data_IF_925465908996
#
_entry.id   IF_925465908996
#
_cell.length_a   1.000
_cell.length_b   1.000
_cell.length_c   1.000
_cell.angle_alpha   90.00
_cell.angle_beta   90.00
_cell.angle_gamma   90.00
#
_symmetry.space_group_name_H-M   'P 1'
#
loop_
_entity.id
_entity.type
_entity.pdbx_description
1 polymer ?
#
# COMPACT_ATOMS: atom_id res chain seq x y z
N UNK A 1 18.23 44.02 -11.19
CA UNK A 1 18.80 43.51 -9.43
C UNK A 1 17.34 42.63 -9.00
N UNK A 2 17.53 41.25 -8.59
CA UNK A 2 16.20 41.39 -7.89
C UNK A 2 15.59 40.30 -8.71
N UNK A 3 15.61 40.41 -10.14
CA UNK A 3 14.47 39.82 -10.92
C UNK A 3 15.08 38.04 -11.02
N UNK A 4 13.78 37.23 -10.39
CA UNK A 4 13.87 35.85 -10.81
C UNK A 4 13.53 35.53 -12.12
N UNK A 5 14.22 34.90 -13.02
CA UNK A 5 13.81 34.13 -14.14
C UNK A 5 13.39 33.17 -14.07
N UNK A 6 12.32 32.48 -14.36
CA UNK A 6 11.90 31.02 -14.15
C UNK A 6 12.30 30.43 -15.56
N UNK A 7 13.00 29.15 -15.87
CA UNK A 7 12.99 29.03 -16.60
C UNK A 7 12.16 27.76 -16.66
N UNK A 8 12.02 26.82 -16.38
CA UNK A 8 11.45 25.94 -16.32
C UNK A 8 10.02 26.20 -14.74
N UNK A 9 9.04 24.93 -14.49
CA UNK A 9 8.84 24.68 -13.18
C UNK A 9 9.38 24.27 -12.20
N UNK A 10 10.53 23.48 -12.64
CA UNK A 10 11.25 23.34 -12.35
C UNK A 10 13.06 24.33 -11.45
N UNK A 11 13.52 25.01 -12.62
CA UNK A 11 14.25 25.64 -12.30
C UNK A 11 14.44 27.25 -12.12
N UNK A 12 14.65 27.59 -11.44
CA UNK A 12 14.79 29.55 -10.90
C UNK A 12 16.31 29.92 -10.84
N UNK A 13 16.36 30.83 -11.65
CA UNK A 13 17.60 32.18 -11.63
C UNK A 13 17.77 33.35 -11.39
N UNK A 14 18.92 33.80 -10.48
CA UNK A 14 18.28 34.63 -9.63
C UNK A 14 19.37 35.78 -10.50
N UNK A 15 19.50 36.70 -10.90
CA UNK A 15 20.35 37.95 -11.13
C UNK A 15 21.04 39.22 -10.03
N UNK A 16 21.96 38.73 -9.24
CA UNK A 16 22.66 38.77 -8.23
C UNK A 16 23.99 40.48 -9.09
N UNK A 17 23.96 41.75 -8.22
CA UNK A 17 25.04 42.93 -8.87
C UNK A 17 25.63 42.78 -7.13
N UNK A 18 26.61 42.69 -7.52
CA UNK A 18 27.82 43.15 -6.75
C UNK A 18 28.51 44.12 -7.70
N UNK A 19 28.73 45.44 -6.32
CA UNK A 19 28.98 46.81 -6.57
C UNK A 19 30.47 47.18 -5.92
N UNK A 20 31.26 45.90 -5.80
CA UNK A 20 32.55 45.92 -5.15
C UNK A 20 33.23 45.06 -5.05
N UNK A 21 34.74 44.70 -5.61
CA UNK A 21 35.37 46.37 -6.11
C UNK A 21 34.79 46.87 -7.28
N UNK A 22 34.37 45.83 -8.30
CA UNK A 22 34.01 46.58 -9.58
C UNK A 22 31.96 46.20 -9.81
N UNK A 23 31.32 46.88 -10.93
CA UNK A 23 30.65 45.78 -11.32
C UNK A 23 30.28 44.99 -12.04
N UNK A 24 29.83 43.72 -11.15
CA UNK A 24 29.61 42.61 -11.91
C UNK A 24 28.36 41.85 -11.56
N UNK A 25 28.00 40.89 -12.35
CA UNK A 25 26.89 40.56 -12.52
C UNK A 25 27.06 39.17 -12.50
N UNK A 26 26.50 38.38 -11.39
CA UNK A 26 26.15 37.38 -11.11
C UNK A 26 24.92 36.56 -11.15
N UNK A 27 24.68 35.39 -12.32
CA UNK A 27 23.20 35.07 -12.90
C UNK A 27 23.88 33.27 -11.44
N UNK A 28 22.93 33.42 -10.90
CA UNK A 28 22.78 31.75 -9.96
C UNK A 28 21.56 31.41 -10.04
N UNK A 29 21.41 29.91 -10.27
CA UNK A 29 20.60 29.49 -10.89
C UNK A 29 20.30 27.84 -9.78
N UNK A 30 18.89 27.74 -9.24
CA UNK A 30 18.86 26.79 -8.54
C UNK A 30 17.61 25.80 -9.11
N UNK A 31 18.34 24.09 -9.49
CA UNK A 31 17.11 23.28 -10.18
C UNK A 31 16.83 22.37 -9.33
N UNK A 32 15.15 22.50 -9.08
CA UNK A 32 14.65 21.26 -7.85
C UNK A 32 14.83 19.53 -8.11
N UNK A 33 15.19 18.95 -7.64
CA UNK A 33 14.98 17.82 -7.98
C UNK A 33 14.00 16.80 -6.82
N UNK A 34 12.71 15.92 -7.85
CA UNK A 34 11.80 15.76 -6.95
C UNK A 34 12.39 14.31 -6.63
N UNK A 35 11.78 13.87 -5.67
CA UNK A 35 12.07 12.59 -4.63
C UNK A 35 11.10 11.64 -5.67
N UNK A 36 11.89 10.41 -5.73
CA UNK A 36 10.84 9.12 -6.10
C UNK A 36 9.90 8.84 -5.07
N UNK A 37 8.29 8.49 -5.88
CA UNK A 37 7.35 7.81 -4.69
C UNK A 37 8.16 6.59 -4.44
N UNK A 38 7.61 6.15 -2.71
CA UNK A 38 7.51 5.43 -2.22
C UNK A 38 6.53 4.31 -3.08
N UNK A 39 7.09 2.71 -2.52
CA UNK A 39 6.24 1.49 -2.70
C UNK A 39 4.44 1.96 -2.93
N UNK A 40 4.00 1.30 -3.81
CA UNK A 40 2.39 1.01 -3.80
C UNK A 40 1.73 2.97 -3.95
N UNK A 41 2.36 3.92 -4.23
CA UNK A 41 2.56 4.86 -4.75
C UNK A 41 3.08 5.20 -6.24
N UNK A 42 1.97 5.93 -6.40
CA UNK A 42 2.33 6.91 -7.67
C UNK A 42 2.46 8.24 -7.78
N UNK A 43 3.59 8.97 -8.95
CA UNK A 43 3.22 10.56 -8.67
C UNK A 43 2.11 10.77 -9.68
N UNK A 44 1.36 11.74 -8.94
CA UNK A 44 0.44 12.74 -9.60
C UNK A 44 0.59 14.24 -9.52
N UNK A 45 0.54 14.46 -11.12
CA UNK A 45 1.30 15.86 -11.47
C UNK A 45 0.76 16.74 -10.91
N UNK A 46 1.19 18.04 -10.23
CA UNK A 46 -0.19 18.92 -9.89
C UNK A 46 0.40 20.36 -10.74
N UNK A 47 -0.44 21.11 -11.17
CA UNK A 47 -0.18 21.60 -12.48
C UNK A 47 0.56 23.07 -12.03
N UNK A 48 1.18 23.24 -12.91
CA UNK A 48 2.22 24.61 -11.87
C UNK A 48 3.36 24.29 -10.98
N UNK A 49 2.90 23.10 -10.50
CA UNK A 49 4.12 22.98 -9.33
C UNK A 49 5.63 21.93 -10.14
N UNK A 50 6.49 21.91 -10.45
CA UNK A 50 7.41 21.05 -9.87
C UNK A 50 7.39 19.97 -9.78
N UNK A 51 7.07 20.01 -9.02
CA UNK A 51 6.88 18.15 -8.09
C UNK A 51 5.35 17.95 -7.94
N UNK A 52 4.78 16.74 -8.14
CA UNK A 52 3.78 16.18 -7.76
C UNK A 52 3.34 15.82 -6.32
N UNK A 53 2.14 14.77 -6.54
CA UNK A 53 1.78 14.31 -5.21
C UNK A 53 2.01 13.44 -5.03
N UNK A 54 2.63 12.28 -4.11
CA UNK A 54 2.64 10.77 -4.39
C UNK A 54 0.70 10.00 -3.82
N UNK A 55 0.59 9.41 -4.47
CA UNK A 55 -0.99 8.93 -4.49
C UNK A 55 -0.96 7.60 -4.57
N UNK A 56 -1.51 6.70 -2.96
CA UNK A 56 -1.81 5.51 -3.30
C UNK A 56 -2.52 4.94 -4.27
N UNK A 57 -1.92 4.09 -5.26
CA UNK A 57 -2.96 3.09 -6.09
C UNK A 57 -3.42 1.89 -5.30
N UNK A 58 -3.03 1.25 -4.25
CA UNK A 58 -3.42 0.18 -3.36
C UNK A 58 -3.24 0.27 -2.03
N UNK A 59 -4.34 -0.70 -0.82
CA UNK A 59 -4.28 -0.45 0.37
C UNK A 59 -3.18 -1.41 0.64
N UNK A 60 -2.14 -0.83 1.74
CA UNK A 60 -1.21 -1.97 2.77
C UNK A 60 -1.85 -2.89 3.70
N UNK A 61 -2.03 -3.80 3.80
CA UNK A 61 -2.76 -5.02 4.73
C UNK A 61 -1.72 -5.74 5.49
N UNK A 62 -1.95 -5.31 6.80
CA UNK A 62 -0.85 -6.88 7.17
C UNK A 62 -2.26 -7.93 7.64
N UNK A 63 -1.70 -9.33 7.47
CA UNK A 63 -2.47 -9.76 7.64
C UNK A 63 -2.11 -10.60 9.56
N UNK A 64 -3.29 -11.33 9.95
CA UNK A 64 -2.91 -12.03 11.36
C UNK A 64 -2.10 -12.87 11.12
N UNK A 65 -1.38 -13.92 9.80
CA UNK A 65 -0.29 -14.33 9.77
C UNK A 65 0.79 -13.68 9.62
N UNK A 66 1.51 -12.45 10.00
CA UNK A 66 2.00 -11.34 9.42
C UNK A 66 2.34 -11.04 8.16
N UNK A 67 1.82 -11.72 7.39
CA UNK A 67 1.92 -11.56 5.68
C UNK A 67 1.57 -10.02 5.03
N UNK A 68 2.12 -8.95 4.13
CA UNK A 68 1.72 -8.06 3.91
C UNK A 68 1.33 -8.27 2.26
N UNK A 69 0.09 -7.57 2.33
CA UNK A 69 -0.35 -7.68 0.70
C UNK A 69 -1.37 -6.49 0.80
N UNK A 70 -1.56 -6.32 -0.48
CA UNK A 70 -2.66 -5.06 -0.89
C UNK A 70 -3.96 -5.42 -1.64
N UNK A 71 -4.47 -4.46 -0.87
CA UNK A 71 -6.26 -4.40 -1.42
C UNK A 71 -6.51 -3.37 -2.71
N UNK A 72 -7.19 -4.10 -3.63
CA UNK A 72 -6.95 -2.57 -4.95
C UNK A 72 -8.20 -2.02 -4.38
N UNK A 73 -8.02 -0.59 -5.05
CA UNK A 73 -9.46 -0.25 -4.98
C UNK A 73 -10.64 -0.64 -4.96
N UNK A 74 -11.50 -0.60 -4.05
CA UNK A 74 -13.00 -0.57 -3.75
C UNK A 74 -13.11 -1.97 -4.21
N UNK A 75 -11.97 -3.04 -3.36
CA UNK A 75 -11.88 -4.42 -3.27
C UNK A 75 -11.99 -5.00 -1.60
N UNK A 76 -12.70 -5.84 -0.83
CA UNK A 76 -12.64 -6.06 0.16
C UNK A 76 -11.44 -7.65 0.27
N UNK A 77 -10.62 -7.46 1.46
CA UNK A 77 -10.27 -8.38 1.25
C UNK A 77 -10.30 -8.99 2.73
N UNK A 78 -10.45 -10.43 3.23
CA UNK A 78 -11.20 -11.43 4.64
C UNK A 78 -9.84 -11.97 5.10
N UNK A 79 -9.66 -11.71 6.60
CA UNK A 79 -8.70 -12.65 7.09
C UNK A 79 -9.50 -13.02 8.36
N UNK A 80 -9.91 -14.15 8.22
CA UNK A 80 -10.73 -14.72 9.54
C UNK A 80 -11.91 -13.62 9.29
N UNK A 81 -12.13 -13.34 10.75
CA UNK A 81 -13.09 -12.28 11.31
C UNK A 81 -13.22 -11.08 11.26
N UNK A 82 -11.99 -10.42 10.42
CA UNK A 82 -11.48 -9.19 10.21
C UNK A 82 -11.48 -8.97 8.35
N UNK A 83 -12.48 -8.04 8.09
CA UNK A 83 -12.53 -7.56 6.79
C UNK A 83 -11.86 -6.22 6.40
N UNK A 84 -10.91 -6.34 5.75
CA UNK A 84 -10.01 -5.16 4.71
C UNK A 84 -10.95 -4.56 3.22
N UNK A 85 -11.31 -3.57 3.57
CA UNK A 85 -11.71 -2.53 2.59
C UNK A 85 -11.08 -1.24 2.33
N UNK A 86 -10.62 -1.52 0.80
CA UNK A 86 -9.72 -0.45 0.28
C UNK A 86 -10.80 1.01 -0.43
N UNK A 87 -11.39 1.82 0.24
CA UNK A 87 -12.20 2.73 -0.74
C UNK A 87 -11.23 4.25 -1.43
N UNK A 88 -11.97 4.35 -2.02
CA UNK A 88 -11.74 5.80 -2.61
C UNK A 88 -12.85 6.49 -2.29
N UNK A 89 -12.48 7.76 -1.37
CA UNK A 89 -12.99 9.31 -0.86
C UNK A 89 -13.41 9.69 -2.02
N UNK A 90 -14.34 11.26 -1.75
CA UNK A 90 -14.71 11.67 -2.79
C UNK A 90 -13.25 12.68 -3.32
N UNK A 91 -11.99 12.85 -2.91
CA UNK A 91 -11.52 13.53 -3.31
C UNK A 91 -10.14 12.49 -3.99
N UNK A 92 -10.49 11.36 -4.33
CA UNK A 92 -9.57 10.42 -5.20
C UNK A 92 -8.75 9.54 -4.25
N UNK A 93 -8.67 9.75 -3.25
CA UNK A 93 -7.68 9.34 -2.09
C UNK A 93 -8.26 8.19 -1.31
N UNK A 94 -7.59 6.93 -1.32
CA UNK A 94 -7.53 5.49 -1.08
C UNK A 94 -7.52 5.41 0.72
N UNK A 95 -8.35 4.80 1.36
CA UNK A 95 -8.66 4.87 2.65
C UNK A 95 -9.50 3.49 3.27
N UNK A 96 -8.14 2.63 3.73
CA UNK A 96 -8.33 1.33 4.25
C UNK A 96 -9.15 1.46 5.57
N UNK A 97 -10.56 0.52 5.41
CA UNK A 97 -11.41 0.34 6.47
C UNK A 97 -11.25 -1.17 6.75
N UNK A 98 -11.10 -0.87 7.81
CA UNK A 98 -11.10 -2.36 9.22
C UNK A 98 -12.51 -2.60 9.75
N UNK A 99 -13.29 -4.24 9.32
CA UNK A 99 -14.25 -3.89 9.92
C UNK A 99 -13.65 -5.52 10.92
N UNK A 100 -14.39 -5.77 12.01
CA UNK A 100 -14.06 -6.94 12.54
C UNK A 100 -15.35 -7.53 13.31
N UNK A 101 -15.81 -8.62 12.32
CA UNK A 101 -17.35 -9.23 12.92
C UNK A 101 -16.83 -10.23 13.90
N UNK A 102 -17.59 -10.28 15.15
CA UNK A 102 -17.33 -11.18 16.35
C UNK A 102 -17.23 -12.45 15.26
N UNK A 103 -16.12 -13.57 15.74
CA UNK A 103 -16.28 -15.07 15.07
C UNK A 103 -17.05 -15.64 15.52
N UNK A 104 -17.34 -16.69 14.36
CA UNK A 104 -18.58 -17.46 15.58
C UNK A 104 -17.39 -18.47 16.71
N UNK A 105 -18.03 -18.73 17.88
CA UNK A 105 -17.42 -18.88 19.10
C UNK A 105 -17.56 -20.98 18.40
N UNK A 106 -16.33 -21.51 18.36
CA UNK A 106 -14.84 -22.83 18.12
C UNK A 106 -16.04 -23.73 19.08
N UNK A 107 -16.84 -24.47 18.25
CA UNK A 107 -17.58 -25.40 18.38
C UNK A 107 -16.74 -26.82 18.31
N UNK A 108 -16.12 -27.60 19.08
CA UNK A 108 -15.57 -28.61 19.22
C UNK A 108 -16.13 -29.90 18.21
N UNK A 109 -17.92 -29.49 18.50
CA UNK A 109 -18.73 -31.00 18.03
C UNK A 109 -18.90 -30.43 16.55
N UNK A 110 -19.19 -29.19 15.63
CA UNK A 110 -18.73 -28.99 14.44
C UNK A 110 -17.50 -29.37 13.90
N UNK A 111 -16.65 -29.10 14.34
CA UNK A 111 -15.25 -29.23 13.53
C UNK A 111 -15.43 -30.48 13.72
N UNK A 112 -15.64 -31.69 14.65
CA UNK A 112 -15.62 -33.08 14.62
C UNK A 112 -16.80 -34.02 14.05
N UNK A 113 -17.86 -33.04 13.59
CA UNK A 113 -18.63 -33.20 12.78
C UNK A 113 -18.71 -33.58 11.09
N UNK A 114 -18.14 -32.46 10.88
CA UNK A 114 -16.94 -31.92 9.75
C UNK A 114 -16.25 -33.16 9.10
N UNK A 115 -15.23 -33.35 9.98
CA UNK A 115 -14.45 -34.15 10.10
C UNK A 115 -15.05 -35.70 9.96
N UNK A 116 -14.72 -36.50 8.87
CA UNK A 116 -14.85 -37.60 8.22
C UNK A 116 -14.58 -38.80 9.11
N UNK A 117 -15.20 -39.47 9.86
CA UNK A 117 -14.86 -40.52 10.33
C UNK A 117 -14.50 -41.77 9.64
N UNK A 118 -13.03 -42.11 9.42
CA UNK A 118 -12.90 -43.07 8.50
C UNK A 118 -12.33 -43.96 9.36
N UNK A 119 -13.29 -45.27 9.15
CA UNK A 119 -13.41 -46.74 9.95
C UNK A 119 -12.07 -47.58 9.37
N UNK A 120 -11.16 -47.76 8.80
CA UNK A 120 -10.52 -48.04 8.38
C UNK A 120 -8.81 -47.63 8.52
N UNK A 121 -8.15 -47.97 9.82
CA UNK A 121 -6.68 -48.03 10.26
C UNK A 121 -5.98 -48.96 9.67
N UNK A 122 -6.30 -49.36 8.81
CA UNK A 122 -5.26 -50.31 7.97
C UNK A 122 -5.51 -50.33 6.30
N UNK A 123 -4.45 -49.71 5.79
CA UNK A 123 -3.96 -49.53 4.37
C UNK A 123 -4.74 -48.24 3.63
N UNK A 124 -3.96 -47.17 3.60
CA UNK A 124 -4.03 -46.11 2.40
C UNK A 124 -3.02 -46.10 1.61
N UNK A 125 -2.22 -46.60 0.61
CA UNK A 125 -1.41 -47.01 -0.29
C UNK A 125 -1.42 -45.61 -1.21
N UNK A 126 -0.73 -44.93 -1.13
CA UNK A 126 -1.09 -42.97 -1.89
C UNK A 126 -0.65 -43.48 -2.86
N UNK A 127 -1.81 -43.31 -3.72
CA UNK A 127 -2.11 -43.18 -5.21
C UNK A 127 -3.04 -41.43 -5.61
N UNK A 128 -2.13 -40.62 -5.91
CA UNK A 128 -2.71 -39.57 -6.46
C UNK A 128 -3.70 -38.86 -6.40
N UNK A 129 -4.11 -38.65 -5.36
CA UNK A 129 -4.92 -37.63 -4.87
C UNK A 129 -4.80 -36.54 -3.60
N UNK A 130 -4.35 -35.65 -3.95
CA UNK A 130 -4.33 -34.26 -2.65
C UNK A 130 -5.23 -34.52 -1.94
N UNK A 131 -5.74 -35.44 -0.84
CA UNK A 131 -6.59 -35.46 0.07
C UNK A 131 -5.79 -34.32 1.43
N UNK A 132 -6.67 -33.00 1.47
CA UNK A 132 -6.59 -32.21 2.22
C UNK A 132 -7.09 -32.82 3.71
N UNK A 133 -6.34 -32.88 4.65
CA UNK A 133 -6.25 -33.59 5.48
C UNK A 133 -6.47 -32.41 6.67
N UNK A 134 -7.79 -31.92 7.14
CA UNK A 134 -8.30 -30.72 7.67
C UNK A 134 -7.69 -30.92 9.10
N UNK A 135 -6.79 -30.12 9.54
CA UNK A 135 -6.29 -30.72 10.51
C UNK A 135 -6.90 -29.10 11.79
N UNK A 136 -7.60 -29.38 12.59
CA UNK A 136 -8.57 -28.82 13.32
C UNK A 136 -7.23 -28.18 14.35
N UNK A 137 -7.03 -27.30 14.20
CA UNK A 137 -6.10 -26.46 15.20
C UNK A 137 -6.58 -25.11 15.43
N UNK A 138 -6.16 -24.93 16.54
CA UNK A 138 -6.98 -24.37 17.58
C UNK A 138 -6.43 -22.56 17.49
N UNK A 139 -6.99 -21.82 17.27
CA UNK A 139 -6.55 -20.46 16.48
C UNK A 139 -6.49 -19.78 18.42
N UNK A 140 -5.16 -19.38 17.99
CA UNK A 140 -4.42 -18.71 19.85
C UNK A 140 -4.81 -17.40 19.68
#
# INVERSE_FOLDING_TARGET
PGKTLLIDECSSCECSVTTVPMLSYKLSCRQVRCEPCPEHTILQKTSGSCCGKCVMTACPVTMNNGNRVTVEPNETLRDGCNAYTCKVNEQGDLMLVTSRTTCPDFSREKCLADGVWSQNVNKLQFRNTFKWTTVCQRGR
#
